data_IF_965282268272
#
_entry.id   IF_965282268272
#
_cell.length_a   1.000
_cell.length_b   1.000
_cell.length_c   1.000
_cell.angle_alpha   90.00
_cell.angle_beta   90.00
_cell.angle_gamma   90.00
#
_symmetry.space_group_name_H-M   'P 1'
#
loop_
_entity.id
_entity.type
_entity.pdbx_description
1 polymer ?
#
# COMPACT_ATOMS: atom_id res chain seq x y z
N UNK A 1 0.56 11.80 -11.06
CA UNK A 1 -0.13 12.48 -10.26
C UNK A 1 -1.68 12.52 -10.33
N UNK A 2 -2.16 12.54 -11.24
CA UNK A 2 -3.58 12.47 -11.57
C UNK A 2 -4.26 10.91 -11.49
N UNK A 3 -3.33 10.10 -11.66
CA UNK A 3 -3.62 8.88 -11.90
C UNK A 3 -3.29 7.76 -10.64
N UNK A 4 -2.77 8.49 -9.49
CA UNK A 4 -2.52 8.01 -8.33
C UNK A 4 -4.17 8.45 -7.32
N UNK A 5 -4.59 9.18 -7.67
CA UNK A 5 -6.18 9.70 -7.05
C UNK A 5 -6.76 8.02 -7.55
N UNK A 6 -7.11 7.67 -8.75
CA UNK A 6 -7.83 6.72 -8.50
C UNK A 6 -7.30 5.10 -8.20
N UNK A 7 -6.07 4.89 -8.07
CA UNK A 7 -5.69 3.60 -7.53
C UNK A 7 -5.63 3.94 -5.86
N UNK A 8 -6.08 5.05 -5.58
CA UNK A 8 -5.63 5.68 -3.84
C UNK A 8 -7.90 4.97 -3.86
N UNK A 9 -8.40 5.71 -4.26
CA UNK A 9 -9.66 5.55 -4.08
C UNK A 9 -10.12 4.21 -4.36
N UNK A 10 -9.70 3.84 -5.27
CA UNK A 10 -10.01 2.00 -5.53
C UNK A 10 -9.64 1.40 -4.55
N UNK A 11 -9.02 0.94 -3.68
CA UNK A 11 -7.64 0.54 -2.61
C UNK A 11 -8.70 1.10 -1.49
N UNK A 12 -9.07 2.35 -1.74
CA UNK A 12 -10.14 2.52 -0.17
C UNK A 12 -11.52 2.10 -0.32
N UNK A 13 -11.94 2.00 -1.25
CA UNK A 13 -13.20 1.81 -1.23
C UNK A 13 -13.26 -0.17 -1.35
N UNK A 14 -12.61 -0.70 -2.27
CA UNK A 14 -12.42 -1.82 -1.96
C UNK A 14 -11.03 -2.71 -1.76
N UNK A 15 -10.45 -2.52 -0.35
CA UNK A 15 -8.95 -3.33 0.05
C UNK A 15 -8.97 -4.59 -0.02
N UNK A 16 -10.37 -5.66 -0.54
CA UNK A 16 -9.82 -7.13 -0.85
C UNK A 16 -9.48 -7.10 -1.91
N UNK A 17 -9.18 -6.38 -3.04
CA UNK A 17 -8.93 -6.77 -4.56
C UNK A 17 -7.40 -6.62 -4.19
N UNK A 18 -6.76 -5.72 -3.26
CA UNK A 18 -5.30 -6.01 -3.33
C UNK A 18 -5.03 -7.18 -2.73
N UNK A 19 -5.35 -8.23 -1.86
CA UNK A 19 -5.62 -9.07 -1.38
C UNK A 19 -5.43 -10.29 -2.77
N UNK A 20 -6.32 -10.41 -3.11
CA UNK A 20 -6.71 -11.46 -4.29
C UNK A 20 -5.97 -11.22 -5.19
N UNK A 21 -4.94 -9.68 -5.61
CA UNK A 21 -3.56 -9.33 -6.60
C UNK A 21 -2.78 -10.23 -6.15
N UNK A 22 -2.45 -10.42 -5.11
CA UNK A 22 -1.56 -11.15 -4.59
C UNK A 22 -1.38 -12.81 -4.22
N UNK A 23 -2.98 -13.43 -4.78
CA UNK A 23 -3.09 -14.52 -4.74
C UNK A 23 -3.47 -14.77 -2.99
N UNK A 24 -3.99 -13.72 -2.14
CA UNK A 24 -4.11 -14.27 -0.55
C UNK A 24 -5.75 -14.47 -0.58
N UNK A 25 -6.40 -14.30 0.50
CA UNK A 25 -8.05 -14.46 0.88
C UNK A 25 -8.42 -12.84 1.18
N UNK A 26 -9.43 -12.55 -0.03
CA UNK A 26 -10.11 -11.40 0.10
C UNK A 26 -10.86 -10.77 1.35
N UNK A 27 -10.65 -11.92 2.38
CA UNK A 27 -11.40 -11.45 4.13
C UNK A 27 -10.11 -11.04 4.79
N UNK A 28 -8.96 -11.38 4.34
CA UNK A 28 -8.35 -10.33 5.12
C UNK A 28 -7.69 -9.26 5.06
N UNK A 29 -8.46 -8.90 4.17
CA UNK A 29 -8.71 -7.11 4.22
C UNK A 29 -9.26 -6.68 5.39
N UNK A 30 -10.55 -7.13 5.75
CA UNK A 30 -10.99 -6.67 7.31
C UNK A 30 -9.42 -6.56 8.31
N UNK A 31 -8.77 -7.71 8.21
CA UNK A 31 -7.69 -7.08 9.47
C UNK A 31 -6.63 -6.61 9.19
N UNK A 32 -6.78 -5.49 8.15
CA UNK A 32 -5.96 -4.26 7.61
C UNK A 32 -6.73 -2.99 7.26
N UNK A 33 -5.90 -2.09 8.06
CA UNK A 33 -6.61 -0.43 7.59
C UNK A 33 -5.74 0.09 6.24
N UNK A 34 -6.66 0.40 5.79
CA UNK A 34 -5.45 1.13 3.98
C UNK A 34 -6.03 2.51 4.52
N UNK A 35 -4.24 3.00 4.27
CA UNK A 35 -4.26 4.61 4.22
C UNK A 35 -3.34 5.11 3.63
N UNK A 36 -2.88 6.23 3.23
CA UNK A 36 -1.66 6.85 2.62
C UNK A 36 -1.22 7.96 3.56
N UNK A 37 0.32 7.28 4.04
CA UNK A 37 0.89 8.16 4.91
C UNK A 37 2.23 8.80 4.20
N UNK A 38 2.38 10.07 4.19
CA UNK A 38 3.69 10.58 3.84
C UNK A 38 4.61 10.42 5.47
N UNK A 39 5.57 9.58 4.86
CA UNK A 39 6.93 9.52 5.82
C UNK A 39 7.54 10.75 6.42
N UNK A 40 7.41 11.12 7.04
CA UNK A 40 8.23 13.07 7.09
C UNK A 40 9.77 13.01 6.87
N UNK A 41 10.28 11.98 7.72
CA UNK A 41 11.90 11.33 7.51
C UNK A 41 12.81 11.36 6.70
N UNK A 42 12.22 11.25 4.96
CA UNK A 42 12.26 11.15 3.84
C UNK A 42 11.78 11.85 2.53
N UNK A 43 10.87 12.95 3.14
CA UNK A 43 9.97 13.71 1.91
C UNK A 43 8.90 12.16 1.41
N UNK A 44 8.96 10.74 1.43
CA UNK A 44 8.28 10.04 0.55
C UNK A 44 7.19 10.06 0.96
N UNK A 45 6.19 9.96 -0.31
CA UNK A 45 4.81 9.68 0.61
C UNK A 45 4.90 7.91 -0.90
N UNK A 46 4.18 7.41 0.27
CA UNK A 46 3.42 6.36 -0.15
C UNK A 46 1.83 5.99 -0.81
N UNK A 47 1.99 5.56 -2.16
CA UNK A 47 0.26 5.60 -2.74
C UNK A 47 -0.02 4.83 -1.81
N UNK A 48 0.50 4.00 -1.26
CA UNK A 48 -0.91 2.90 0.02
C UNK A 48 0.46 2.43 0.81
N UNK A 49 -0.67 2.17 1.68
CA UNK A 49 0.29 1.16 2.98
C UNK A 49 -1.16 0.40 3.96
N UNK A 50 -0.89 -0.73 3.63
CA UNK A 50 -1.65 -1.80 4.59
C UNK A 50 -1.29 -1.66 5.83
N UNK A 51 -2.07 -1.41 7.17
CA UNK A 51 -1.40 -1.05 8.45
C UNK A 51 -2.26 -2.58 9.10
N UNK A 52 -1.73 -3.74 9.70
CA UNK A 52 -2.94 -4.51 10.24
C UNK A 52 -3.73 -3.79 11.52
N UNK A 53 -4.96 -4.03 11.29
CA UNK A 53 -5.59 -3.39 12.13
C UNK A 53 -5.74 -3.99 13.84
N UNK A 54 -4.86 -5.31 14.33
CA UNK A 54 -5.11 -5.79 15.15
C UNK A 54 -3.35 -5.94 15.24
N UNK A 55 -2.81 -5.69 17.10
CA UNK A 55 -1.73 -5.48 17.57
C UNK A 55 -1.09 -6.80 17.18
N UNK A 56 -1.03 -7.83 16.12
CA UNK A 56 -0.62 -9.11 15.82
C UNK A 56 0.79 -8.92 15.07
N UNK A 57 2.19 -9.23 16.25
CA UNK A 57 3.59 -8.65 15.70
C UNK A 57 3.61 -9.42 14.25
N UNK A 58 3.19 -11.40 13.58
CA UNK A 58 3.04 -11.71 13.23
C UNK A 58 2.79 -11.44 11.39
N UNK A 59 2.09 -10.36 11.94
CA UNK A 59 1.04 -9.47 10.25
C UNK A 59 2.22 -8.52 9.50
N UNK A 60 2.23 -9.08 8.82
CA UNK A 60 3.05 -8.24 7.50
C UNK A 60 2.47 -7.17 7.42
N UNK A 61 2.97 -5.96 7.00
CA UNK A 61 2.67 -4.51 6.60
C UNK A 61 2.97 -4.56 4.96
N UNK A 62 1.73 -4.28 4.37
CA UNK A 62 1.73 -4.52 3.18
C UNK A 62 1.91 -2.94 2.21
N UNK A 63 2.83 -2.75 1.78
CA UNK A 63 3.61 -1.00 0.58
C UNK A 63 2.75 -1.24 -0.55
N UNK A 64 2.07 -0.46 -1.24
CA UNK A 64 1.39 -0.56 -2.21
C UNK A 64 2.24 0.81 -2.99
N UNK A 65 2.65 0.73 -4.28
CA UNK A 65 3.04 1.55 -4.95
C UNK A 65 2.58 1.32 -6.32
N UNK A 66 1.93 1.96 -7.29
CA UNK A 66 1.71 1.97 -8.80
C UNK A 66 2.65 2.92 -9.54
N UNK A 67 3.18 1.71 -10.16
CA UNK A 67 4.24 2.53 -11.30
C UNK A 67 3.46 2.35 -12.64
N UNK A 68 3.75 3.51 -13.49
CA UNK A 68 3.23 3.59 -14.94
C UNK A 68 4.56 4.07 -15.55
N UNK A 69 5.45 4.24 -15.00
CA UNK A 69 6.47 3.81 -15.99
C UNK A 69 7.99 2.88 -14.83
N UNK A 70 8.92 2.45 -15.78
CA UNK A 70 9.79 1.51 -14.89
C UNK A 70 10.72 3.03 -13.81
N UNK A 71 10.94 2.73 -13.02
CA UNK A 71 11.76 3.44 -11.80
C UNK A 71 12.90 2.34 -11.26
N UNK A 72 14.23 2.62 -11.84
CA UNK A 72 15.29 2.31 -11.32
C UNK A 72 16.08 2.39 -10.06
N UNK A 73 15.04 3.28 -9.48
CA UNK A 73 15.72 4.02 -8.12
C UNK A 73 14.19 3.67 -7.35
N UNK A 74 13.35 2.87 -7.44
CA UNK A 74 12.35 2.64 -6.72
C UNK A 74 12.53 2.18 -5.23
N UNK A 75 13.43 1.07 -5.62
CA UNK A 75 13.63 0.21 -4.17
C UNK A 75 14.31 0.95 -3.18
N UNK A 76 15.16 1.94 -4.25
CA UNK A 76 16.21 2.91 -3.12
C UNK A 76 15.57 3.56 -2.43
N UNK A 77 14.91 4.35 -2.87
CA UNK A 77 13.87 5.51 -2.57
C UNK A 77 13.21 4.66 -0.76
N UNK A 78 12.69 3.23 -0.98
CA UNK A 78 11.99 2.74 -0.33
C UNK A 78 13.26 2.41 1.33
N UNK A 79 14.37 2.40 0.93
CA UNK A 79 14.96 2.02 2.17
C UNK A 79 16.44 2.59 1.90
N UNK A 80 16.82 3.92 1.68
CA UNK A 80 17.50 4.75 2.14
C UNK A 80 17.51 5.77 3.21
#
# INVERSE_FOLDING_TARGET
MKTDTLFYSLFQTFPSIFFELINQSPEQAATYEFTSREVKQLAFRLDGLFLPAIDEPDLPFYLLEVQFQPDENLYYRLFA
#
